data_IF_622953255522
#
_entry.id   IF_622953255522
#
_cell.length_a   1.000
_cell.length_b   1.000
_cell.length_c   1.000
_cell.angle_alpha   90.00
_cell.angle_beta   90.00
_cell.angle_gamma   90.00
#
_symmetry.space_group_name_H-M   'P 1'
#
loop_
_entity.id
_entity.type
_entity.pdbx_description
1 polymer ?
#
# COMPACT_ATOMS: atom_id res chain seq x y z
N UNK A 1 26.88 -4.13 19.59
CA UNK A 1 25.95 -3.59 17.95
C UNK A 1 25.10 -5.01 17.79
N UNK A 2 23.58 -5.50 18.47
CA UNK A 2 22.85 -6.34 18.26
C UNK A 2 21.32 -6.12 18.84
N UNK A 3 21.35 -4.81 19.17
CA UNK A 3 19.83 -4.60 19.43
C UNK A 3 18.87 -4.08 18.68
N UNK A 4 19.61 -3.33 17.61
CA UNK A 4 18.83 -2.21 17.03
C UNK A 4 17.96 -3.34 16.37
N UNK A 5 18.49 -4.51 15.55
CA UNK A 5 18.21 -5.33 14.21
C UNK A 5 17.05 -6.21 15.06
N UNK A 6 17.10 -6.80 16.11
CA UNK A 6 16.18 -7.17 16.64
C UNK A 6 14.74 -6.60 16.86
N UNK A 7 15.38 -5.49 17.57
CA UNK A 7 14.08 -4.37 17.65
C UNK A 7 13.16 -4.13 16.13
N UNK A 8 13.74 -3.77 14.84
CA UNK A 8 13.31 -3.56 13.32
C UNK A 8 12.65 -4.70 13.47
N UNK A 9 13.10 -6.37 13.86
CA UNK A 9 12.18 -7.44 13.00
C UNK A 9 10.71 -7.38 14.08
N UNK A 10 11.10 -7.61 15.30
CA UNK A 10 9.88 -7.41 16.13
C UNK A 10 9.07 -6.08 15.91
N UNK A 11 9.58 -5.00 15.18
CA UNK A 11 8.42 -3.98 14.93
C UNK A 11 7.66 -4.45 13.27
N UNK A 12 8.37 -4.73 12.30
CA UNK A 12 8.29 -5.59 11.42
C UNK A 12 6.97 -6.82 11.67
N UNK A 13 7.61 -7.52 12.22
CA UNK A 13 6.44 -9.05 12.85
C UNK A 13 4.92 -8.28 13.28
N UNK A 14 4.89 -7.33 14.21
CA UNK A 14 4.12 -6.89 15.00
C UNK A 14 3.13 -6.10 14.01
N UNK A 15 3.48 -5.13 13.18
CA UNK A 15 2.89 -4.65 12.10
C UNK A 15 1.92 -5.36 11.26
N UNK A 16 2.65 -6.80 10.76
CA UNK A 16 2.33 -7.67 9.78
C UNK A 16 1.30 -8.57 10.50
N UNK A 17 1.40 -8.63 11.95
CA UNK A 17 0.41 -9.64 12.55
C UNK A 17 -1.26 -8.84 12.73
N UNK A 18 -0.66 -7.20 12.81
CA UNK A 18 -1.26 -6.53 13.34
C UNK A 18 -2.24 -6.16 11.87
N UNK A 19 -1.84 -6.25 10.84
CA UNK A 19 -2.28 -5.70 9.16
C UNK A 19 -2.98 -7.52 9.04
N UNK A 20 -2.84 -8.47 9.54
CA UNK A 20 -3.51 -9.60 9.22
C UNK A 20 -5.09 -9.84 9.83
N UNK A 21 -4.43 -9.03 10.78
CA UNK A 21 -6.43 -9.16 11.40
C UNK A 21 -7.22 -8.20 10.69
N UNK A 22 -7.10 -7.86 9.28
CA UNK A 22 -7.87 -7.12 8.00
C UNK A 22 -7.97 -7.87 6.96
N UNK A 23 -9.45 -8.24 6.25
CA UNK A 23 -9.50 -8.11 4.85
C UNK A 23 -9.28 -7.37 4.34
N UNK A 24 -8.17 -7.31 3.57
CA UNK A 24 -7.50 -6.82 2.06
C UNK A 24 -8.16 -7.03 0.85
N UNK A 25 -8.72 -6.38 0.22
CA UNK A 25 -9.36 -6.70 -0.84
C UNK A 25 -8.34 -6.84 -2.29
N UNK A 26 -7.11 -5.79 -2.24
CA UNK A 26 -6.22 -5.45 -3.15
C UNK A 26 -5.10 -5.32 -2.70
N UNK A 27 -4.02 -5.54 -3.41
CA UNK A 27 -2.57 -4.79 -3.10
C UNK A 27 -2.26 -4.01 -4.37
N UNK A 28 -1.09 -2.72 -3.83
CA UNK A 28 -1.04 -1.78 -5.57
C UNK A 28 -0.05 -1.15 -5.23
N UNK A 29 0.66 -0.96 -5.78
CA UNK A 29 1.77 0.26 -5.90
C UNK A 29 1.37 1.60 -6.73
N UNK A 30 2.01 2.89 -6.56
CA UNK A 30 2.19 4.01 -7.79
C UNK A 30 3.63 4.29 -7.40
N UNK A 31 4.42 4.39 -8.91
CA UNK A 31 5.54 5.67 -9.30
C UNK A 31 5.07 6.92 -9.77
N UNK A 32 5.46 8.17 -9.20
CA UNK A 32 4.95 8.93 -9.73
C UNK A 32 5.59 9.16 -11.07
N UNK A 33 4.91 9.66 -12.44
CA UNK A 33 5.61 10.07 -13.67
C UNK A 33 6.48 12.16 -13.00
N UNK A 34 5.96 12.22 -12.47
CA UNK A 34 6.40 13.78 -11.68
C UNK A 34 6.89 13.60 -10.58
N UNK A 35 8.44 13.77 -10.21
CA UNK A 35 8.71 13.47 -8.69
C UNK A 35 8.41 14.27 -7.70
N UNK A 36 8.29 13.27 -6.42
CA UNK A 36 7.51 13.85 -5.33
C UNK A 36 8.57 13.90 -4.31
N UNK A 37 8.85 14.66 -3.35
CA UNK A 37 9.51 14.73 -2.19
C UNK A 37 9.26 14.56 -1.21
N UNK A 38 7.95 14.62 -0.70
CA UNK A 38 6.96 14.84 0.49
C UNK A 38 6.40 13.74 0.65
N UNK A 39 6.57 12.88 1.43
CA UNK A 39 6.11 11.72 1.77
C UNK A 39 4.57 11.73 2.19
N UNK A 40 4.38 12.89 3.26
CA UNK A 40 3.21 12.81 3.85
C UNK A 40 2.23 13.39 2.07
N UNK A 41 2.31 14.08 1.35
CA UNK A 41 1.35 14.45 0.55
C UNK A 41 1.89 13.41 -0.59
N UNK A 42 2.81 13.04 -0.93
CA UNK A 42 2.72 11.98 -1.58
C UNK A 42 1.57 10.50 -1.17
N UNK A 43 1.66 10.20 -0.11
CA UNK A 43 0.54 9.33 0.23
C UNK A 43 -0.99 10.05 0.49
N UNK A 44 -1.09 11.28 0.97
CA UNK A 44 -1.98 11.78 0.75
C UNK A 44 -2.81 11.91 -0.40
N UNK A 45 -2.12 12.69 -1.45
CA UNK A 45 -2.81 12.31 -2.54
C UNK A 45 -3.18 10.84 -3.67
N UNK A 46 -2.17 9.85 -3.18
CA UNK A 46 -2.64 8.41 -3.52
C UNK A 46 -4.01 8.15 -3.07
N UNK A 47 -4.19 8.12 -1.59
CA UNK A 47 -5.39 8.01 -0.87
C UNK A 47 -6.94 8.88 -1.23
N UNK A 48 -6.75 9.99 -1.60
CA UNK A 48 -7.77 10.68 -2.04
C UNK A 48 -7.78 10.25 -3.47
N UNK A 49 -7.15 9.46 -4.47
CA UNK A 49 -7.25 8.70 -5.54
C UNK A 49 -8.42 7.65 -5.40
N UNK A 50 -7.58 6.60 -3.97
CA UNK A 50 -8.56 5.25 -4.14
C UNK A 50 -9.37 5.78 -3.22
N UNK A 51 -10.21 6.94 -3.01
CA UNK A 51 -11.44 6.88 -2.21
C UNK A 51 -12.53 7.19 -3.63
N UNK A 52 -12.22 7.61 -4.79
CA UNK A 52 -12.94 7.79 -5.76
C UNK A 52 -13.05 6.33 -6.51
N UNK A 53 -12.86 5.30 -5.91
CA UNK A 53 -12.68 3.92 -6.48
C UNK A 53 -13.31 3.14 -5.38
N UNK A 54 -14.35 4.56 -4.19
CA UNK A 54 -14.99 3.43 -2.94
C UNK A 54 -14.05 2.65 -1.96
N UNK A 55 -13.00 3.05 -2.42
CA UNK A 55 -12.13 2.26 -1.04
C UNK A 55 -12.31 3.07 0.38
N UNK A 56 -12.49 2.02 1.36
CA UNK A 56 -12.71 2.42 2.66
C UNK A 56 -11.45 2.70 3.78
N UNK A 57 -10.71 1.87 3.36
CA UNK A 57 -9.69 1.50 4.19
C UNK A 57 -8.37 1.60 3.57
N UNK A 58 -7.37 2.00 3.76
CA UNK A 58 -5.88 1.95 3.05
C UNK A 58 -4.90 2.10 3.88
N UNK A 59 -4.05 0.75 3.67
CA UNK A 59 -2.35 1.40 4.40
C UNK A 59 -1.38 1.51 3.72
N UNK A 60 -0.67 2.38 3.32
CA UNK A 60 -0.19 3.00 2.33
C UNK A 60 1.29 3.95 3.50
N UNK A 61 2.45 2.81 2.62
CA UNK A 61 3.98 3.66 2.61
C UNK A 61 4.55 3.87 1.73
N UNK A 62 5.40 4.83 2.02
CA UNK A 62 5.99 5.71 1.39
C UNK A 62 7.37 5.33 1.34
N UNK A 63 8.36 4.98 -0.36
CA UNK A 63 9.74 3.78 0.25
C UNK A 63 10.45 5.00 -0.71
N UNK A 64 11.63 5.42 -0.81
CA UNK A 64 12.34 5.65 -1.72
C UNK A 64 12.52 4.84 -2.78
N UNK A 65 12.59 4.90 -4.02
CA UNK A 65 12.61 4.23 -5.14
C UNK A 65 14.14 4.88 -5.81
N UNK A 66 14.72 3.73 -6.62
CA UNK A 66 15.78 3.90 -6.93
C UNK A 66 16.55 4.97 -8.17
N UNK A 67 15.10 5.34 -8.44
CA UNK A 67 15.27 6.85 -9.23
C UNK A 67 15.50 8.42 -8.60
N UNK A 68 15.68 8.05 -7.58
CA UNK A 68 15.33 9.26 -6.36
C UNK A 68 14.04 10.01 -6.47
N UNK A 69 12.85 9.12 -6.38
CA UNK A 69 11.80 9.40 -5.96
C UNK A 69 10.94 8.68 -4.99
N UNK A 70 9.96 9.02 -4.64
CA UNK A 70 9.15 8.50 -3.63
C UNK A 70 8.22 7.25 -4.37
N UNK A 71 7.94 6.17 -3.80
CA UNK A 71 7.02 4.32 -4.53
C UNK A 71 6.48 4.65 -3.50
N UNK A 72 5.05 4.37 -3.47
CA UNK A 72 4.15 4.03 -2.81
C UNK A 72 3.68 2.39 -2.56
N UNK A 73 3.73 2.12 -1.74
CA UNK A 73 3.30 0.98 -1.62
C UNK A 73 1.65 0.52 -0.92
N UNK A 74 0.63 -0.10 -1.06
CA UNK A 74 -0.47 0.25 -0.66
C UNK A 74 -1.35 -1.07 -0.35
N UNK A 75 -2.46 -1.39 0.97
CA UNK A 75 -3.18 -2.13 0.58
C UNK A 75 -4.50 -1.05 0.99
N UNK A 76 -5.38 -1.93 0.12
CA UNK A 76 -6.98 -1.40 -0.22
C UNK A 76 -8.45 -2.61 0.01
N UNK A 77 -9.43 -1.60 0.88
CA UNK A 77 -10.08 -2.31 1.13
C UNK A 77 -11.70 -1.95 0.97
N UNK A 78 -12.52 -2.45 1.09
CA UNK A 78 -14.12 -1.26 0.53
C UNK A 78 -14.36 -1.55 2.24
N UNK A 79 -15.93 -1.56 2.73
CA UNK A 79 -16.75 -1.41 3.73
C UNK A 79 -16.83 -2.68 4.32
N UNK A 80 -17.52 -3.68 3.44
CA UNK A 80 -17.68 -5.50 3.56
C UNK A 80 -16.74 -5.69 4.39
N UNK A 81 -17.29 -6.71 4.93
CA UNK A 81 -16.96 -7.91 5.83
C UNK A 81 -15.92 -9.27 5.35
N UNK A 82 -16.22 -8.72 4.06
CA UNK A 82 -16.16 -10.18 3.18
C UNK A 82 -17.55 -10.27 3.15
N UNK A 83 -18.00 -10.41 1.54
CA UNK A 83 -17.76 -11.79 0.52
C UNK A 83 -18.18 -11.05 -0.95
N UNK A 84 -17.78 -10.09 -1.29
CA UNK A 84 -18.61 -9.34 -2.16
C UNK A 84 -17.32 -7.94 -2.48
N UNK A 85 -16.71 -7.37 -3.19
CA UNK A 85 -15.95 -6.64 -3.83
C UNK A 85 -17.01 -5.50 -3.84
N UNK A 86 -17.41 -4.25 -2.87
CA UNK A 86 -17.77 -3.16 -3.05
C UNK A 86 -16.72 -2.11 -3.87
N UNK A 87 -15.47 -2.41 -3.65
CA UNK A 87 -14.37 -1.56 -4.62
C UNK A 87 -15.17 -1.93 -6.38
N UNK A 88 -14.74 -1.03 -6.96
CA UNK A 88 -14.27 -0.95 -8.45
C UNK A 88 -13.27 -2.43 -8.62
N UNK A 89 -13.56 -2.59 -9.93
CA UNK A 89 -12.50 -3.87 -10.35
C UNK A 89 -10.75 -3.56 -9.97
N UNK A 90 -10.23 -4.27 -10.17
CA UNK A 90 -8.53 -4.03 -10.05
C UNK A 90 -8.01 -2.90 -11.07
N UNK A 91 -8.75 -2.90 -12.18
CA UNK A 91 -8.54 -2.59 -13.96
C UNK A 91 -8.62 -1.10 -13.45
N UNK A 92 -10.13 -0.64 -12.91
CA UNK A 92 -10.81 1.13 -12.73
C UNK A 92 -9.58 1.36 -11.99
N UNK A 93 -9.28 0.93 -10.36
CA UNK A 93 -8.16 1.40 -9.65
C UNK A 93 -6.92 1.32 -10.48
N UNK A 94 -6.30 0.83 -10.69
CA UNK A 94 -5.17 1.03 -12.13
C UNK A 94 -5.24 1.67 -12.67
N UNK A 95 -6.58 2.01 -13.41
CA UNK A 95 -6.25 3.28 -14.40
C UNK A 95 -6.42 4.37 -13.77
N UNK A 96 -7.16 4.83 -12.96
CA UNK A 96 -7.32 6.10 -12.48
C UNK A 96 -5.99 6.33 -11.38
N UNK A 97 -5.12 5.31 -10.64
CA UNK A 97 -3.85 5.79 -10.42
C UNK A 97 -3.17 6.01 -11.51
N UNK A 98 -3.15 5.33 -12.83
CA UNK A 98 -2.07 5.48 -14.16
C UNK A 98 -2.34 6.77 -14.69
N UNK A 99 -3.67 7.14 -14.30
CA UNK A 99 -3.66 8.30 -15.51
C UNK A 99 -3.54 9.35 -14.23
N UNK A 100 -3.63 9.41 -13.08
CA UNK A 100 -2.94 10.71 -12.32
C UNK A 100 -1.93 10.35 -11.95
N UNK A 101 -0.93 9.39 -11.62
CA UNK A 101 0.88 9.54 -11.44
C UNK A 101 1.40 8.42 -12.37
N UNK A 102 1.30 7.83 -13.03
CA UNK A 102 1.82 7.13 -13.99
C UNK A 102 1.73 5.77 -13.64
N UNK A 103 3.01 5.34 -13.29
CA UNK A 103 3.82 3.87 -13.56
C UNK A 103 2.44 3.03 -12.34
N UNK A 104 1.60 2.21 -12.41
CA UNK A 104 0.46 1.75 -11.15
C UNK A 104 0.39 0.46 -11.54
N UNK A 105 0.39 -0.68 -10.41
CA UNK A 105 0.15 -2.08 -10.21
C UNK A 105 -1.06 -2.27 -9.56
N UNK A 106 -1.87 -2.72 -9.34
CA UNK A 106 -3.14 -3.39 -8.69
C UNK A 106 -3.45 -4.70 -8.72
N UNK A 107 -3.35 -5.39 -7.75
CA UNK A 107 -3.68 -7.29 -7.67
C UNK A 107 -4.70 -7.36 -6.26
N UNK A 108 -4.95 -8.51 -6.67
CA UNK A 108 -6.19 -9.02 -5.79
C UNK A 108 -5.22 -9.63 -4.87
N UNK A 109 -5.19 -9.45 -3.53
CA UNK A 109 -5.06 -10.16 -2.07
C UNK A 109 -5.23 -12.03 -1.83
N UNK A 110 -4.11 -12.52 -3.06
CA UNK A 110 -4.47 -14.51 -3.45
C UNK A 110 -4.44 -14.52 -1.73
N UNK A 111 -3.54 -14.02 -1.11
CA UNK A 111 -3.24 -14.64 0.01
C UNK A 111 -2.84 -13.45 1.47
N UNK A 112 -3.41 -13.67 3.01
CA UNK A 112 -3.32 -12.54 3.78
C UNK A 112 -1.57 -12.18 3.98
N UNK A 113 -1.25 -13.50 4.61
CA UNK A 113 0.07 -14.03 4.76
C UNK A 113 0.95 -13.09 4.01
N UNK A 114 0.77 -13.42 2.28
CA UNK A 114 1.76 -12.93 1.29
C UNK A 114 1.83 -11.03 1.39
N UNK A 115 0.33 -10.73 1.57
CA UNK A 115 0.86 -9.21 1.51
C UNK A 115 1.00 -8.91 2.58
N UNK A 116 1.08 -9.06 3.84
CA UNK A 116 1.26 -8.26 5.10
C UNK A 116 2.55 -8.41 5.44
N UNK A 117 3.35 -9.70 5.12
CA UNK A 117 5.00 -9.69 5.42
C UNK A 117 5.49 -8.43 4.34
N UNK A 118 4.50 -8.23 3.07
CA UNK A 118 5.31 -7.67 2.04
C UNK A 118 4.76 -6.15 2.54
N UNK A 119 3.87 -5.57 2.90
CA UNK A 119 4.00 -4.55 3.71
C UNK A 119 4.88 -4.40 4.58
N UNK A 120 4.85 -4.82 5.21
CA UNK A 120 5.81 -4.57 6.78
C UNK A 120 7.11 -4.50 6.42
N UNK A 121 7.68 -5.34 5.71
CA UNK A 121 8.83 -4.83 4.76
C UNK A 121 9.59 -3.09 4.56
N UNK A 122 8.71 -2.87 3.98
CA UNK A 122 9.06 -1.69 3.91
C UNK A 122 8.40 -0.31 4.97
N UNK A 123 8.29 -0.90 6.03
CA UNK A 123 8.13 0.25 6.94
C UNK A 123 9.51 0.60 7.62
N UNK A 124 10.00 -0.43 7.54
CA UNK A 124 11.83 -0.16 8.15
C UNK A 124 12.76 -0.15 7.64
N UNK A 125 12.66 -0.21 6.16
CA UNK A 125 13.56 -0.15 5.09
C UNK A 125 13.92 1.03 5.15
N UNK A 126 15.61 0.56 5.81
CA UNK A 126 16.21 1.95 5.60
C UNK A 126 16.89 2.30 4.45
#
# INVERSE_FOLDING_TARGET
MGTTTHRGELIRQQYAEWLQSYNWDYFLTSTFNRPRREPYYALQSVWHELQKSFVARAFLVAEPHQSGDLHIHGLAAGRGAGWYPELRLPWDIWASLFERFGRAKVEACNSQEAVTGYCAKYLLKQ
#
